data_IF_393774630530
#
_entry.id   IF_393774630530
#
_cell.length_a   1.000
_cell.length_b   1.000
_cell.length_c   1.000
_cell.angle_alpha   90.00
_cell.angle_beta   90.00
_cell.angle_gamma   90.00
#
_symmetry.space_group_name_H-M   'P 1'
#
loop_
_entity.id
_entity.type
_entity.pdbx_description
1 polymer ?
#
# COMPACT_ATOMS: atom_id res chain seq x y z
N UNK A 1 38.55 53.49 24.21
CA UNK A 1 37.12 52.99 25.31
C UNK A 1 35.91 52.92 24.65
N UNK A 2 35.46 53.05 23.32
CA UNK A 2 34.15 52.94 23.15
C UNK A 2 34.24 51.58 21.92
N UNK A 3 35.50 51.16 21.53
CA UNK A 3 35.66 50.46 20.17
C UNK A 3 35.42 48.90 21.07
N UNK A 4 35.45 48.81 22.12
CA UNK A 4 36.06 47.31 22.57
C UNK A 4 34.64 46.70 22.64
N UNK A 5 33.57 47.20 23.38
CA UNK A 5 32.10 47.29 23.23
C UNK A 5 31.52 46.51 22.70
N UNK A 6 31.66 47.22 21.49
CA UNK A 6 30.82 46.89 20.16
C UNK A 6 31.10 45.86 19.80
N UNK A 7 32.77 45.44 19.59
CA UNK A 7 32.99 43.72 19.00
C UNK A 7 32.23 42.64 20.16
N UNK A 8 32.59 43.18 21.16
CA UNK A 8 31.96 42.07 21.99
C UNK A 8 30.49 41.89 21.71
N UNK A 9 29.72 42.49 21.64
CA UNK A 9 28.29 42.64 21.08
C UNK A 9 27.98 42.22 20.07
N UNK A 10 28.82 42.30 19.09
CA UNK A 10 28.52 41.75 18.12
C UNK A 10 28.92 40.23 18.10
N UNK A 11 29.70 39.87 18.61
CA UNK A 11 30.24 38.20 18.68
C UNK A 11 28.85 37.68 19.74
N UNK A 12 27.93 38.08 20.31
CA UNK A 12 27.06 37.04 21.09
C UNK A 12 25.85 37.59 20.08
N UNK A 13 25.73 39.13 19.27
CA UNK A 13 24.83 38.48 18.21
C UNK A 13 24.87 37.67 17.38
N UNK A 14 26.25 37.19 16.89
CA UNK A 14 26.36 36.43 15.71
C UNK A 14 26.61 34.69 16.22
N UNK A 15 26.91 34.42 17.79
CA UNK A 15 26.55 33.41 18.65
C UNK A 15 25.19 33.24 18.22
N UNK A 16 23.78 34.14 18.58
CA UNK A 16 22.63 33.97 18.91
C UNK A 16 22.03 33.28 17.36
N UNK A 17 22.34 34.17 16.52
CA UNK A 17 22.16 33.86 15.03
C UNK A 17 22.00 32.39 14.52
N UNK A 18 23.20 32.16 14.98
CA UNK A 18 24.10 30.26 14.68
C UNK A 18 23.03 29.23 15.56
N UNK A 19 22.59 29.85 16.80
CA UNK A 19 22.10 28.94 17.60
C UNK A 19 20.46 29.40 17.21
N UNK A 20 19.62 30.14 16.43
CA UNK A 20 18.51 29.69 16.22
C UNK A 20 18.39 29.51 14.72
N UNK A 21 19.60 28.81 13.96
CA UNK A 21 19.43 28.51 12.53
C UNK A 21 19.79 26.79 12.73
N UNK A 22 19.87 25.96 13.80
CA UNK A 22 20.17 25.14 14.48
C UNK A 22 19.11 24.21 14.95
N UNK A 23 17.46 25.07 14.51
CA UNK A 23 16.54 24.77 14.67
C UNK A 23 15.90 24.05 13.70
N UNK A 24 16.28 24.15 12.47
CA UNK A 24 15.38 23.59 11.55
C UNK A 24 16.05 22.12 11.32
N UNK A 25 15.26 21.47 12.24
CA UNK A 25 16.21 20.17 11.91
C UNK A 25 14.39 19.61 10.97
N UNK A 26 14.54 19.23 10.42
CA UNK A 26 13.33 18.79 9.12
C UNK A 26 12.93 17.55 10.01
N UNK A 27 12.13 17.94 10.80
CA UNK A 27 11.13 16.54 11.19
C UNK A 27 11.00 15.97 10.18
N UNK A 28 11.60 14.95 10.27
CA UNK A 28 11.03 13.85 8.66
C UNK A 28 9.61 13.16 9.92
N UNK A 29 8.47 13.14 9.53
CA UNK A 29 7.49 12.84 10.04
C UNK A 29 7.54 11.55 9.71
N UNK A 30 8.09 10.13 10.09
CA UNK A 30 8.22 9.08 9.88
C UNK A 30 7.30 8.57 9.90
N UNK A 31 6.42 8.29 8.71
CA UNK A 31 5.15 7.52 9.42
C UNK A 31 5.40 6.34 9.86
N UNK A 32 4.60 5.68 10.79
CA UNK A 32 4.79 4.90 11.91
C UNK A 32 4.93 3.42 10.64
N UNK A 33 6.03 2.74 10.88
CA UNK A 33 6.54 2.16 10.16
C UNK A 33 5.54 0.83 10.44
N UNK A 34 5.03 0.21 9.33
CA UNK A 34 3.94 -1.17 10.20
C UNK A 34 4.46 -1.84 11.36
N UNK A 35 3.81 -1.72 12.24
CA UNK A 35 3.89 -2.16 13.32
C UNK A 35 3.73 -3.83 13.35
N UNK A 36 2.62 -3.93 12.38
CA UNK A 36 2.42 -5.27 11.74
C UNK A 36 2.42 -5.54 10.51
N UNK A 37 3.10 -6.61 9.60
CA UNK A 37 2.75 -6.86 8.23
C UNK A 37 3.09 -7.99 8.05
N UNK A 38 2.47 -9.01 6.79
CA UNK A 38 3.02 -10.41 6.44
C UNK A 38 3.90 -9.80 5.59
N UNK A 39 5.04 -11.23 6.01
CA UNK A 39 6.37 -11.01 5.11
C UNK A 39 6.26 -12.25 4.11
N UNK A 40 7.45 -12.39 3.42
CA UNK A 40 7.81 -13.63 2.52
C UNK A 40 7.88 -14.18 3.25
N UNK A 41 7.56 -15.88 3.02
CA UNK A 41 7.48 -16.83 3.76
C UNK A 41 6.23 -17.43 4.81
N UNK A 42 5.29 -16.40 5.47
CA UNK A 42 4.30 -16.51 5.90
C UNK A 42 3.47 -17.28 5.20
N UNK A 43 2.57 -17.71 5.81
CA UNK A 43 1.53 -18.59 5.24
C UNK A 43 0.05 -17.19 4.75
N UNK A 44 -0.53 -17.60 4.22
CA UNK A 44 -1.76 -16.37 4.14
C UNK A 44 -2.71 -16.81 5.22
N UNK A 45 -3.52 -15.62 5.42
CA UNK A 45 -4.09 -15.79 6.86
C UNK A 45 -5.79 -16.38 6.11
N UNK A 46 -6.60 -16.92 7.25
CA UNK A 46 -7.75 -17.51 7.24
C UNK A 46 -9.00 -16.21 6.96
N UNK A 47 -9.24 -16.41 5.65
CA UNK A 47 -10.04 -14.86 5.86
C UNK A 47 -11.47 -15.30 4.45
N UNK A 48 -12.53 -14.62 4.35
CA UNK A 48 -13.75 -14.58 3.62
C UNK A 48 -14.06 -13.40 3.11
N UNK A 49 -14.24 -13.01 1.96
CA UNK A 49 -14.95 -11.43 2.00
C UNK A 49 -15.68 -12.09 0.53
N UNK A 50 -16.84 -10.77 0.72
CA UNK A 50 -17.95 -10.66 -0.50
C UNK A 50 -17.87 -9.75 -1.50
N UNK A 51 -18.54 -9.62 -2.51
CA UNK A 51 -19.19 -8.61 -3.23
C UNK A 51 -20.60 -9.16 -3.60
N UNK A 52 -21.19 -8.16 -4.89
CA UNK A 52 -22.45 -8.68 -5.18
C UNK A 52 -22.33 -10.10 -6.25
N UNK A 53 -20.94 -10.40 -6.68
CA UNK A 53 -20.66 -11.72 -7.65
C UNK A 53 -20.56 -12.77 -6.87
N UNK A 54 -20.62 -12.86 -5.78
CA UNK A 54 -20.35 -13.70 -4.36
C UNK A 54 -19.08 -13.81 -3.43
N UNK A 55 -18.84 -14.62 -2.52
CA UNK A 55 -17.83 -14.68 -1.71
C UNK A 55 -17.03 -15.63 -2.26
N UNK A 56 -15.24 -15.01 -1.73
CA UNK A 56 -13.69 -15.58 -2.32
C UNK A 56 -13.18 -15.82 -0.64
N UNK A 57 -12.43 -16.97 -0.45
CA UNK A 57 -11.93 -17.43 0.76
C UNK A 57 -10.81 -17.62 0.12
N UNK A 58 -9.90 -18.22 1.65
CA UNK A 58 -8.73 -19.13 1.09
C UNK A 58 -9.30 -20.41 0.15
N UNK A 59 -10.33 -21.30 0.34
CA UNK A 59 -10.44 -22.67 -0.54
C UNK A 59 -10.40 -22.32 -1.72
N UNK A 60 -10.96 -21.28 -2.93
CA UNK A 60 -11.04 -20.56 -3.83
C UNK A 60 -9.14 -19.65 -4.08
N UNK A 61 -8.41 -20.32 -3.53
CA UNK A 61 -7.00 -19.85 -3.71
C UNK A 61 -6.32 -21.22 -3.70
N UNK A 62 -6.64 -22.36 -3.08
CA UNK A 62 -5.81 -23.59 -3.29
C UNK A 62 -5.35 -23.87 -4.67
N UNK A 63 -4.09 -24.19 -4.41
CA UNK A 63 -3.83 -25.01 -5.71
C UNK A 63 -3.34 -23.52 -7.15
N UNK A 64 -3.58 -22.31 -6.64
CA UNK A 64 -3.11 -21.47 -7.62
C UNK A 64 -2.16 -20.26 -7.08
N UNK A 65 -2.05 -19.20 -7.98
CA UNK A 65 -1.44 -18.19 -7.28
C UNK A 65 -2.54 -16.99 -6.42
N UNK A 66 -2.13 -16.62 -5.63
CA UNK A 66 -2.98 -15.71 -5.25
C UNK A 66 -2.24 -14.33 -5.31
N UNK A 67 -2.79 -13.56 -6.08
CA UNK A 67 -2.59 -12.39 -5.83
C UNK A 67 -3.34 -11.03 -5.21
N UNK A 68 -2.92 -10.87 -4.01
CA UNK A 68 -4.08 -10.11 -3.35
C UNK A 68 -3.50 -8.72 -3.04
N UNK A 69 -4.48 -7.84 -3.80
CA UNK A 69 -4.04 -6.35 -4.08
C UNK A 69 -4.64 -5.49 -3.03
N UNK A 70 -4.08 -4.97 -1.97
CA UNK A 70 -4.78 -3.64 -1.00
C UNK A 70 -4.41 -2.02 -2.00
N UNK A 71 -5.72 -1.50 -1.80
CA UNK A 71 -6.00 -0.25 -2.23
C UNK A 71 -6.90 0.56 -1.48
N UNK A 72 -6.98 2.12 -2.14
CA UNK A 72 -7.94 3.10 -1.84
C UNK A 72 -7.80 4.15 -2.98
N UNK A 73 -9.29 4.67 -2.92
CA UNK A 73 -9.32 5.90 -4.50
C UNK A 73 -8.94 6.73 -3.87
N UNK A 74 -8.84 7.03 -2.76
CA UNK A 74 -8.08 8.15 -1.97
C UNK A 74 -7.28 8.13 -1.52
N UNK A 75 -6.32 6.84 -1.75
CA UNK A 75 -4.61 7.20 -1.84
C UNK A 75 -4.39 7.90 -2.85
N UNK A 76 -2.95 9.07 -2.91
CA UNK A 76 -1.95 9.39 -4.30
C UNK A 76 -1.40 8.05 -4.72
N UNK A 77 -0.56 6.79 -4.16
CA UNK A 77 0.07 6.30 -4.49
C UNK A 77 -0.68 4.96 -5.26
N UNK A 78 -1.74 4.88 -4.57
CA UNK A 78 -3.03 3.99 -5.49
C UNK A 78 -3.02 4.33 -6.52
N UNK A 79 -3.39 5.79 -6.90
CA UNK A 79 -3.86 6.13 -7.81
C UNK A 79 -2.92 5.88 -8.81
N UNK A 80 -1.78 6.56 -8.72
CA UNK A 80 -0.88 6.38 -9.45
C UNK A 80 -0.22 4.58 -9.66
N UNK A 81 -0.34 4.06 -8.94
CA UNK A 81 -0.01 2.11 -9.37
C UNK A 81 -1.16 1.83 -9.86
N UNK A 82 -2.42 2.31 -10.28
CA UNK A 82 -3.89 2.00 -10.79
C UNK A 82 -3.33 1.56 -12.50
N UNK A 83 -2.65 1.90 -12.95
CA UNK A 83 -2.03 1.59 -14.58
C UNK A 83 -1.68 -0.09 -14.03
N UNK A 84 -0.96 -0.01 -13.47
CA UNK A 84 0.12 -1.36 -13.28
C UNK A 84 -1.08 -2.59 -12.72
N UNK A 85 -1.95 -1.96 -11.83
CA UNK A 85 -3.07 -2.95 -11.29
C UNK A 85 -4.23 -3.32 -12.52
N UNK A 86 -4.24 -2.32 -13.10
CA UNK A 86 -5.58 -2.76 -14.17
C UNK A 86 -4.75 -3.70 -15.56
N UNK A 87 -3.45 -3.48 -15.29
CA UNK A 87 -2.43 -4.66 -16.48
C UNK A 87 -2.62 -5.86 -15.46
N UNK A 88 -2.42 -6.17 -14.45
CA UNK A 88 -2.19 -7.10 -13.37
C UNK A 88 -3.70 -7.99 -13.34
N UNK A 89 -4.58 -6.91 -13.47
CA UNK A 89 -6.28 -7.27 -13.48
C UNK A 89 -6.61 -8.12 -15.10
N UNK A 90 -6.24 -7.72 -16.11
CA UNK A 90 -6.43 -7.95 -17.26
C UNK A 90 -5.84 -9.31 -17.84
N UNK A 91 -4.69 -8.96 -17.15
CA UNK A 91 -3.30 -10.73 -17.32
C UNK A 91 -4.34 -11.72 -16.61
N UNK A 92 -4.67 -11.57 -15.44
CA UNK A 92 -5.00 -12.41 -14.54
C UNK A 92 -6.56 -13.11 -14.37
N UNK A 93 -7.69 -11.94 -14.90
CA UNK A 93 -9.06 -11.78 -14.44
C UNK A 93 -9.06 -13.46 -14.97
N UNK A 94 -8.91 -13.77 -15.72
CA UNK A 94 -9.52 -15.01 -16.62
C UNK A 94 -8.14 -16.46 -16.65
N UNK A 95 -6.74 -16.38 -16.19
CA UNK A 95 -6.02 -16.95 -16.24
C UNK A 95 -6.38 -18.15 -15.03
N UNK A 96 -6.66 -19.62 -15.13
CA UNK A 96 -6.93 -20.35 -14.26
C UNK A 96 -5.94 -20.78 -13.39
N UNK A 97 -4.81 -20.53 -13.45
CA UNK A 97 -3.34 -20.53 -12.01
C UNK A 97 -3.17 -19.14 -11.86
N UNK A 98 -4.06 -18.36 -11.41
CA UNK A 98 -4.11 -17.32 -10.83
C UNK A 98 -4.95 -16.57 -10.84
N UNK A 99 -5.22 -16.71 -8.86
CA UNK A 99 -6.48 -15.81 -8.46
C UNK A 99 -5.64 -14.39 -8.28
N UNK A 100 -6.51 -13.05 -9.04
CA UNK A 100 -6.37 -11.81 -8.89
C UNK A 100 -7.63 -11.87 -7.36
N UNK A 101 -7.24 -10.65 -6.37
CA UNK A 101 -8.19 -9.82 -5.92
C UNK A 101 -7.84 -8.73 -5.44
N UNK A 102 -8.79 -7.69 -5.84
CA UNK A 102 -8.72 -6.35 -5.17
C UNK A 102 -9.50 -5.91 -4.16
N UNK A 103 -8.97 -5.58 -3.56
CA UNK A 103 -9.34 -4.90 -1.97
C UNK A 103 -9.20 -3.88 -1.46
N UNK A 104 -10.06 -3.00 -1.80
CA UNK A 104 -10.84 -1.77 -1.38
C UNK A 104 -10.74 -1.54 0.14
N UNK A 105 -9.58 -1.18 0.58
CA UNK A 105 -9.18 -0.53 2.18
C UNK A 105 -10.22 0.66 3.00
N UNK A 106 -11.15 0.17 3.39
CA UNK A 106 -11.36 1.62 4.44
C UNK A 106 -12.46 2.36 3.54
N UNK A 107 -12.96 1.43 2.06
CA UNK A 107 -13.99 2.19 1.57
C UNK A 107 -15.15 1.00 1.41
N UNK A 108 -16.35 1.56 1.26
CA UNK A 108 -17.37 0.96 0.52
C UNK A 108 -17.54 0.67 -0.60
N UNK A 109 -18.48 -0.31 -1.17
CA UNK A 109 -18.41 -0.48 -2.50
C UNK A 109 -19.12 0.52 -3.22
N UNK A 110 -20.04 1.44 -3.04
CA UNK A 110 -20.32 2.71 -3.84
C UNK A 110 -19.61 3.28 -4.43
N UNK A 111 -18.34 4.13 -3.53
CA UNK A 111 -17.11 4.78 -3.98
C UNK A 111 -16.16 4.28 -4.54
N UNK A 112 -15.96 2.91 -4.20
CA UNK A 112 -15.31 2.22 -5.56
C UNK A 112 -15.40 2.55 -7.02
N UNK A 113 -16.68 2.17 -6.49
CA UNK A 113 -17.58 1.72 -7.78
C UNK A 113 -17.63 3.14 -8.85
N UNK A 114 -18.32 4.61 -8.16
CA UNK A 114 -18.44 5.77 -8.35
C UNK A 114 -16.56 6.29 -8.78
N UNK A 115 -16.01 5.84 -8.10
CA UNK A 115 -14.14 6.02 -8.85
C UNK A 115 -14.22 5.57 -10.59
N UNK A 116 -14.29 4.18 -10.06
CA UNK A 116 -13.94 3.25 -10.98
C UNK A 116 -14.78 3.58 -12.73
N UNK A 117 -15.69 3.85 -12.47
CA UNK A 117 -16.84 4.11 -13.61
C UNK A 117 -16.14 5.83 -14.14
N UNK A 118 -15.86 6.81 -12.75
CA UNK A 118 -15.45 8.09 -13.44
C UNK A 118 -14.14 7.56 -14.07
N UNK A 119 -12.91 6.88 -13.87
CA UNK A 119 -11.63 6.66 -14.30
C UNK A 119 -11.54 5.83 -15.17
N UNK A 120 -12.93 4.82 -15.48
CA UNK A 120 -13.23 4.05 -16.79
C UNK A 120 -12.39 2.68 -16.79
N UNK A 121 -12.37 2.45 -15.20
CA UNK A 121 -11.56 0.57 -14.56
C UNK A 121 -12.74 0.05 -14.76
N UNK A 122 -12.56 -1.55 -15.24
CA UNK A 122 -13.42 -2.37 -15.52
C UNK A 122 -12.72 -3.66 -14.49
N UNK A 123 -12.97 -3.63 -13.64
CA UNK A 123 -12.28 -4.54 -12.50
C UNK A 123 -13.28 -4.86 -11.21
N UNK A 124 -13.43 -5.96 -11.10
CA UNK A 124 -14.32 -6.94 -10.28
C UNK A 124 -13.07 -6.18 -8.74
N UNK A 125 -13.95 -5.87 -8.09
CA UNK A 125 -13.30 -5.77 -6.37
C UNK A 125 -14.02 -6.17 -5.39
N UNK A 126 -13.35 -6.00 -4.33
CA UNK A 126 -13.98 -6.72 -2.85
C UNK A 126 -13.61 -4.86 -2.02
N UNK A 127 -15.00 -4.86 -1.14
CA UNK A 127 -14.91 -3.84 -0.16
C UNK A 127 -14.46 -4.06 1.09
N UNK A 128 -13.62 -3.22 1.99
CA UNK A 128 -13.07 -3.95 3.00
C UNK A 128 -13.56 -2.55 4.14
N UNK A 129 -14.47 -1.99 4.31
CA UNK A 129 -14.66 -1.02 4.98
C UNK A 129 -14.45 -0.46 6.11
N UNK A 130 -14.13 -1.62 6.90
CA UNK A 130 -13.98 -1.96 8.67
C UNK A 130 -12.67 -2.34 8.73
N UNK A 131 -11.74 -2.63 7.61
CA UNK A 131 -10.41 -3.13 7.49
C UNK A 131 -10.68 -4.71 8.16
N UNK A 132 -11.52 -5.60 7.75
CA UNK A 132 -11.29 -6.89 8.57
C UNK A 132 -10.74 -7.64 8.01
N UNK A 133 -10.45 -7.57 6.70
CA UNK A 133 -9.49 -8.30 6.18
C UNK A 133 -8.02 -7.97 5.67
N UNK A 134 -8.23 -6.54 5.56
CA UNK A 134 -6.74 -6.15 5.66
C UNK A 134 -5.77 -5.97 6.79
N UNK A 135 -6.64 -6.09 7.85
CA UNK A 135 -5.60 -6.09 9.28
C UNK A 135 -5.22 -7.50 9.55
N UNK A 136 -5.85 -8.66 9.03
CA UNK A 136 -5.42 -9.78 9.15
C UNK A 136 -3.63 -9.82 8.19
N UNK A 137 -3.48 -8.63 7.24
CA UNK A 137 -1.96 -8.89 6.72
C UNK A 137 -1.69 -7.58 6.90
N UNK A 138 -2.22 -6.24 7.22
CA UNK A 138 -0.92 -5.73 8.27
C UNK A 138 -1.83 -4.36 8.29
N UNK A 139 -1.21 -3.16 8.77
CA UNK A 139 -2.04 -2.52 9.57
C UNK A 139 -1.89 -1.33 9.39
N UNK A 140 -0.76 -0.56 8.50
CA UNK A 140 -0.96 0.79 7.68
C UNK A 140 -1.09 1.11 6.76
N UNK A 141 0.26 0.85 5.50
CA UNK A 141 0.53 1.07 4.14
C UNK A 141 0.03 0.68 3.18
N UNK A 142 -0.43 1.13 1.81
CA UNK A 142 -1.03 1.38 0.38
C UNK A 142 -0.54 2.01 -0.42
N UNK A 143 -0.19 1.40 -1.74
CA UNK A 143 -0.79 0.17 -2.16
C UNK A 143 -0.27 -1.33 -1.32
N UNK A 144 -0.87 -2.40 -1.27
CA UNK A 144 0.07 -3.18 -0.78
C UNK A 144 -0.31 -4.44 -1.60
N UNK A 145 0.67 -5.56 -1.85
CA UNK A 145 0.83 -6.46 -2.62
C UNK A 145 1.02 -7.57 -1.79
N UNK A 146 0.19 -8.77 -1.81
CA UNK A 146 0.98 -10.18 -1.36
C UNK A 146 0.59 -11.04 -2.61
N UNK A 147 1.69 -11.47 -3.16
CA UNK A 147 1.46 -13.08 -4.21
C UNK A 147 1.68 -14.40 -3.23
N UNK A 148 0.82 -14.79 -3.03
CA UNK A 148 1.32 -16.16 -2.22
C UNK A 148 1.40 -17.30 -4.12
N UNK A 149 2.27 -17.98 -3.52
CA UNK A 149 2.20 -19.35 -4.03
C UNK A 149 1.03 -20.44 -4.14
N UNK A 150 1.22 -21.91 -4.69
CA UNK A 150 -0.08 -22.80 -4.85
C UNK A 150 0.23 -23.18 -3.32
N UNK A 151 0.58 -23.36 -2.49
CA UNK A 151 0.68 -23.83 -1.33
C UNK A 151 -0.09 -22.71 -0.34
N UNK A 152 -0.10 -21.67 -0.53
CA UNK A 152 -0.46 -20.70 0.27
C UNK A 152 0.59 -19.83 0.87
N UNK A 153 1.82 -19.81 0.11
CA UNK A 153 3.05 -19.19 0.90
C UNK A 153 3.29 -18.02 0.14
N UNK A 154 3.11 -16.86 0.91
CA UNK A 154 3.55 -15.35 0.52
C UNK A 154 5.13 -15.76 -0.17
N UNK A 155 5.47 -15.41 -1.49
CA UNK A 155 6.62 -15.35 -1.89
C UNK A 155 7.07 -14.16 -2.66
N UNK A 156 6.59 -12.82 -2.65
CA UNK A 156 6.49 -11.41 -2.84
C UNK A 156 5.47 -10.90 -1.72
N UNK A 157 6.14 -9.54 -1.81
CA UNK A 157 5.42 -8.46 -0.89
C UNK A 157 5.86 -7.17 -1.63
N UNK A 158 5.00 -5.95 -1.58
CA UNK A 158 5.55 -4.98 -2.16
C UNK A 158 4.16 -3.73 -1.28
N UNK A 159 5.36 -2.62 -1.27
CA UNK A 159 4.68 -1.58 -0.52
C UNK A 159 4.92 -0.25 -1.34
N UNK A 160 3.74 0.77 -1.18
CA UNK A 160 3.81 1.81 -2.09
C UNK A 160 3.53 1.68 -3.12
N UNK A 161 4.10 1.15 -4.24
CA UNK A 161 4.51 0.75 -5.40
C UNK A 161 3.46 -0.89 -5.43
N UNK A 162 3.05 -0.70 -7.01
CA UNK A 162 2.83 -2.17 -7.54
C UNK A 162 3.74 -2.31 -8.73
N UNK A 163 4.55 -3.44 -9.05
CA UNK A 163 5.68 -3.34 -9.42
C UNK A 163 4.68 -4.84 -10.68
N UNK A 164 4.18 -4.78 -12.00
CA UNK A 164 3.47 -5.67 -12.78
C UNK A 164 4.80 -6.47 -13.49
N UNK A 165 5.34 -5.96 -13.67
CA UNK A 165 6.90 -6.86 -14.39
C UNK A 165 7.23 -7.98 -13.38
N UNK A 166 8.02 -7.05 -11.95
CA UNK A 166 8.13 -8.30 -11.45
C UNK A 166 6.94 -9.33 -10.62
N UNK A 167 5.67 -9.29 -10.52
CA UNK A 167 5.10 -10.41 -10.87
C UNK A 167 4.60 -11.21 -11.48
N UNK A 168 4.86 -10.50 -12.80
CA UNK A 168 4.32 -11.09 -13.82
C UNK A 168 5.44 -12.36 -14.37
N UNK A 169 6.65 -11.79 -13.92
CA UNK A 169 8.07 -12.66 -14.23
C UNK A 169 8.08 -14.29 -13.10
N UNK A 170 7.09 -13.95 -11.97
CA UNK A 170 7.33 -14.77 -10.87
C UNK A 170 5.99 -16.10 -11.58
N UNK A 171 4.96 -15.66 -12.16
CA UNK A 171 3.88 -16.16 -11.91
C UNK A 171 3.52 -16.91 -13.58
N UNK A 172 5.03 -16.98 -14.22
CA UNK A 172 4.70 -17.35 -15.41
C UNK A 172 5.38 -18.74 -15.87
#
# INVERSE_FOLDING_TARGET
WRSTRIFAAMKYLLFYIISLLSLTACIREDLPADSFALEEGDLLPEFSISNPDGTVSNKDLENKFALIIFFSTTCSDCREAFPDISTLYNTYKDNPSVRILLIARSETEEQVTAYFREHQYDMKFFADPDRNVYSLFADSTIPRVFLADKSGTIILTQTEKVDAEEIMKITT
#
